data_IF_311517633440
#
_entry.id   IF_311517633440
#
_cell.length_a   1.000
_cell.length_b   1.000
_cell.length_c   1.000
_cell.angle_alpha   90.00
_cell.angle_beta   90.00
_cell.angle_gamma   90.00
#
_symmetry.space_group_name_H-M   'P 1'
#
loop_
_entity.id
_entity.type
_entity.pdbx_description
1 polymer ?
#
# COMPACT_ATOMS: atom_id res chain seq x y z
N UNK A 1 22.16 -29.79 -11.58
CA UNK A 1 22.51 -30.66 -10.12
C UNK A 1 23.02 -29.83 -8.73
N UNK A 2 21.87 -29.74 -8.30
CA UNK A 2 22.45 -28.28 -7.14
C UNK A 2 21.19 -28.22 -6.04
N UNK A 3 20.24 -29.60 -6.46
CA UNK A 3 19.52 -29.51 -5.18
C UNK A 3 19.60 -30.00 -4.05
N UNK A 4 20.43 -31.13 -3.58
CA UNK A 4 20.18 -31.50 -2.56
C UNK A 4 20.91 -31.43 -1.01
N UNK A 5 21.53 -30.16 -1.14
CA UNK A 5 22.13 -29.73 0.15
C UNK A 5 21.33 -28.80 0.81
N UNK A 6 19.85 -28.33 0.57
CA UNK A 6 18.90 -28.19 1.40
C UNK A 6 18.21 -28.94 2.43
N UNK A 7 18.42 -30.17 1.80
CA UNK A 7 17.52 -31.19 3.12
C UNK A 7 18.51 -31.21 4.35
N UNK A 8 19.71 -31.65 4.19
CA UNK A 8 20.44 -32.18 5.35
C UNK A 8 20.60 -30.96 6.54
N UNK A 9 20.27 -29.52 6.01
CA UNK A 9 20.42 -28.51 7.24
C UNK A 9 19.47 -28.98 8.22
N UNK A 10 18.46 -29.09 7.65
CA UNK A 10 16.87 -29.14 8.16
C UNK A 10 16.72 -30.20 9.31
N UNK A 11 17.15 -31.12 9.29
CA UNK A 11 17.53 -32.20 10.34
C UNK A 11 18.30 -31.86 11.68
N UNK A 12 19.08 -30.99 11.35
CA UNK A 12 19.90 -30.29 12.45
C UNK A 12 18.83 -29.39 13.44
N UNK A 13 18.26 -29.12 12.25
CA UNK A 13 17.00 -27.98 12.85
C UNK A 13 16.00 -28.59 13.88
N UNK A 14 15.39 -29.50 13.65
CA UNK A 14 14.09 -30.44 14.41
C UNK A 14 14.50 -31.71 15.23
N UNK A 15 15.69 -31.76 15.29
CA UNK A 15 16.43 -32.61 16.59
C UNK A 15 15.97 -31.85 17.88
N UNK A 16 14.45 -31.97 18.45
CA UNK A 16 13.74 -30.92 19.76
C UNK A 16 13.36 -32.47 20.13
N UNK A 17 13.84 -32.62 21.58
CA UNK A 17 13.56 -33.18 22.46
C UNK A 17 12.22 -32.58 23.13
N UNK A 18 11.21 -33.89 23.57
CA UNK A 18 10.12 -32.89 24.65
C UNK A 18 10.22 -32.24 25.41
N UNK A 19 11.57 -31.15 25.52
CA UNK A 19 11.21 -29.86 26.51
C UNK A 19 9.98 -29.10 26.25
N UNK A 20 9.53 -28.83 26.82
CA UNK A 20 8.69 -28.05 27.30
C UNK A 20 8.44 -26.81 26.81
N UNK A 21 9.63 -26.16 26.28
CA UNK A 21 9.99 -24.98 25.90
C UNK A 21 10.25 -24.99 24.75
N UNK A 22 10.19 -23.80 23.32
CA UNK A 22 10.34 -24.11 22.05
C UNK A 22 11.82 -23.83 22.07
N UNK A 23 13.01 -24.80 22.39
CA UNK A 23 14.27 -23.81 22.43
C UNK A 23 14.37 -23.64 20.37
N UNK A 24 15.31 -22.81 20.30
CA UNK A 24 15.58 -22.40 18.89
C UNK A 24 14.49 -21.71 18.34
N UNK A 25 13.45 -21.31 19.00
CA UNK A 25 12.53 -19.85 17.61
C UNK A 25 13.20 -18.95 17.50
N UNK A 26 13.84 -18.19 18.31
CA UNK A 26 14.72 -17.41 18.13
C UNK A 26 15.66 -17.76 16.65
N UNK A 27 16.60 -18.48 16.67
CA UNK A 27 17.27 -19.10 15.54
C UNK A 27 16.27 -19.64 14.47
N UNK A 28 14.79 -20.28 14.43
CA UNK A 28 14.34 -20.30 13.72
C UNK A 28 13.86 -19.08 13.25
N UNK A 29 13.69 -17.92 13.64
CA UNK A 29 13.14 -16.73 13.01
C UNK A 29 14.22 -15.91 11.74
N UNK A 30 15.20 -16.29 13.01
CA UNK A 30 16.71 -15.68 12.20
C UNK A 30 16.82 -16.30 10.61
N UNK A 31 17.18 -17.69 10.64
CA UNK A 31 17.01 -18.31 9.66
C UNK A 31 15.91 -18.36 8.81
N UNK A 32 14.79 -18.17 8.81
CA UNK A 32 13.79 -18.18 7.87
C UNK A 32 13.56 -16.26 7.50
N UNK A 33 14.15 -15.61 8.60
CA UNK A 33 14.09 -14.57 7.11
C UNK A 33 15.42 -14.17 6.65
N UNK A 34 15.99 -15.20 5.96
CA UNK A 34 17.50 -15.68 5.48
C UNK A 34 16.43 -16.27 3.84
N UNK A 35 15.78 -17.11 4.63
CA UNK A 35 15.11 -17.84 3.42
C UNK A 35 14.85 -17.46 2.03
N UNK A 36 15.22 -17.80 0.97
CA UNK A 36 14.21 -17.07 -0.47
C UNK A 36 12.78 -17.76 -0.09
N UNK A 37 11.83 -17.18 -1.10
CA UNK A 37 10.17 -17.25 -0.53
C UNK A 37 9.83 -18.84 -1.25
N UNK A 38 10.42 -19.30 -2.16
CA UNK A 38 10.24 -21.03 -2.60
C UNK A 38 10.27 -21.66 -1.18
N UNK A 39 11.43 -21.35 -0.24
CA UNK A 39 12.05 -22.66 0.19
C UNK A 39 11.13 -21.84 1.57
N UNK A 40 10.77 -21.05 2.01
CA UNK A 40 9.53 -20.47 2.86
C UNK A 40 7.87 -21.23 2.88
N UNK A 41 7.54 -21.53 1.70
CA UNK A 41 6.09 -21.97 1.17
C UNK A 41 6.57 -23.30 1.73
N UNK A 42 7.11 -24.20 1.50
CA UNK A 42 8.16 -25.39 1.38
C UNK A 42 7.91 -25.92 3.02
N UNK A 43 8.37 -25.38 3.56
CA UNK A 43 8.74 -24.97 5.22
C UNK A 43 7.12 -24.30 5.75
N UNK A 44 6.22 -23.47 5.22
CA UNK A 44 5.11 -23.45 5.91
C UNK A 44 4.32 -24.76 5.61
N UNK A 45 4.25 -25.45 4.45
CA UNK A 45 3.85 -26.78 4.04
C UNK A 45 3.98 -27.81 5.33
N UNK A 46 5.16 -27.91 5.08
CA UNK A 46 6.01 -28.95 6.36
C UNK A 46 5.01 -28.98 8.20
N UNK A 47 5.45 -27.70 7.84
CA UNK A 47 4.92 -27.16 9.68
C UNK A 47 3.44 -27.13 9.62
N UNK A 48 2.37 -27.20 8.43
CA UNK A 48 1.00 -27.39 8.83
C UNK A 48 0.82 -28.78 8.57
N UNK A 49 1.58 -29.61 8.10
CA UNK A 49 1.54 -31.30 8.16
C UNK A 49 1.75 -31.84 9.48
N UNK A 50 2.80 -31.45 10.14
CA UNK A 50 3.30 -31.27 11.76
C UNK A 50 2.19 -31.58 12.16
N UNK A 51 1.57 -29.99 12.54
CA UNK A 51 0.45 -29.28 12.84
C UNK A 51 -0.82 -30.61 13.14
N UNK A 52 -1.05 -30.73 12.58
CA UNK A 52 -2.25 -31.74 12.01
C UNK A 52 -1.78 -33.37 12.63
N UNK A 53 -0.56 -33.32 12.54
CA UNK A 53 -0.45 -34.57 12.89
C UNK A 53 0.09 -34.79 14.51
N UNK A 54 0.61 -33.59 15.37
CA UNK A 54 1.32 -33.88 16.73
C UNK A 54 0.56 -32.58 17.61
N UNK A 55 -0.11 -31.73 16.79
CA UNK A 55 -0.49 -30.70 17.60
C UNK A 55 0.66 -29.85 18.27
N UNK A 56 1.93 -30.48 18.07
CA UNK A 56 2.72 -29.34 18.63
C UNK A 56 2.70 -27.80 18.48
N UNK A 57 2.99 -27.39 19.91
CA UNK A 57 2.69 -26.18 20.60
C UNK A 57 4.46 -24.96 19.39
N UNK A 58 5.35 -25.55 19.25
CA UNK A 58 5.76 -25.08 19.09
C UNK A 58 6.17 -25.02 17.43
N UNK A 59 5.61 -26.14 17.05
CA UNK A 59 5.59 -25.51 15.06
C UNK A 59 4.75 -24.81 14.59
N UNK A 60 3.15 -24.28 15.75
CA UNK A 60 2.16 -23.89 15.76
C UNK A 60 2.69 -22.06 15.49
N UNK A 61 3.95 -21.77 16.69
CA UNK A 61 4.62 -21.01 16.97
C UNK A 61 5.62 -20.43 15.78
N UNK A 62 6.35 -21.58 15.37
CA UNK A 62 7.15 -21.45 14.22
C UNK A 62 6.36 -21.18 12.84
N UNK A 63 5.00 -21.78 12.82
CA UNK A 63 4.05 -21.15 11.75
C UNK A 63 3.76 -20.27 11.41
N UNK A 64 3.34 -19.40 13.07
CA UNK A 64 2.94 -18.05 13.54
C UNK A 64 3.66 -16.72 12.64
N UNK A 65 4.90 -17.06 13.08
CA UNK A 65 6.37 -16.11 12.54
C UNK A 65 6.61 -16.35 11.38
N UNK A 66 5.98 -17.20 10.63
CA UNK A 66 6.97 -17.80 9.14
C UNK A 66 5.23 -16.97 8.49
N UNK A 67 3.98 -17.45 8.60
CA UNK A 67 3.24 -16.52 8.25
C UNK A 67 3.02 -15.25 8.50
N UNK A 68 2.82 -14.22 9.74
CA UNK A 68 3.74 -13.60 9.92
C UNK A 68 4.51 -12.96 9.33
N UNK A 69 5.42 -13.46 8.50
CA UNK A 69 6.78 -12.51 7.64
C UNK A 69 6.16 -11.94 6.42
N UNK A 70 6.30 -9.82 6.37
CA UNK A 70 5.78 -9.28 5.43
C UNK A 70 7.18 -9.69 3.98
N UNK A 71 6.10 -9.23 3.20
CA UNK A 71 6.59 -9.06 1.77
C UNK A 71 6.96 -10.62 1.70
N UNK A 72 6.54 -11.86 1.29
CA UNK A 72 6.22 -13.02 1.19
C UNK A 72 5.18 -13.46 0.27
N UNK A 73 4.76 -14.56 -0.65
CA UNK A 73 3.98 -14.93 -1.01
C UNK A 73 3.39 -15.99 -0.01
N UNK A 74 3.72 -16.30 1.28
CA UNK A 74 2.48 -17.00 1.93
C UNK A 74 2.83 -16.14 2.88
N UNK A 75 2.80 -15.12 2.89
CA UNK A 75 2.33 -13.84 4.12
C UNK A 75 1.25 -14.35 4.41
N UNK A 76 0.16 -14.89 5.71
CA UNK A 76 -0.98 -14.63 6.12
C UNK A 76 -0.99 -14.21 7.42
N UNK A 77 -1.07 -12.82 7.54
CA UNK A 77 -1.48 -12.31 8.76
C UNK A 77 -3.18 -12.77 9.74
N UNK A 78 -4.21 -13.26 8.96
CA UNK A 78 -5.43 -13.65 9.13
C UNK A 78 -4.73 -15.06 9.93
N UNK A 79 -4.32 -15.94 9.17
CA UNK A 79 -3.67 -16.88 9.49
C UNK A 79 -3.04 -17.49 10.75
N UNK A 80 -2.39 -16.32 10.89
CA UNK A 80 -1.14 -16.16 11.99
C UNK A 80 -1.84 -15.78 13.34
N UNK A 81 -2.69 -15.03 13.15
CA UNK A 81 -3.55 -14.36 14.26
C UNK A 81 -4.21 -15.40 14.70
N UNK A 82 -5.11 -15.97 13.61
CA UNK A 82 -5.83 -17.01 14.74
C UNK A 82 -5.58 -18.36 15.28
N UNK A 83 -3.98 -18.75 14.62
CA UNK A 83 -3.34 -19.54 15.41
C UNK A 83 -2.42 -19.26 16.28
N UNK A 84 -2.41 -17.91 16.67
CA UNK A 84 -1.43 -17.47 18.26
C UNK A 84 -2.84 -17.50 19.06
N UNK A 85 -4.10 -16.89 18.73
CA UNK A 85 -5.00 -16.68 19.35
C UNK A 85 -5.06 -18.21 20.18
N UNK A 86 -5.24 -19.11 19.18
CA UNK A 86 -5.58 -20.69 19.14
C UNK A 86 -4.79 -21.22 20.55
N UNK A 87 -3.08 -20.71 19.95
CA UNK A 87 -2.39 -20.76 21.19
C UNK A 87 -2.72 -20.45 22.83
N UNK A 88 -2.85 -18.97 22.79
CA UNK A 88 -3.17 -18.15 23.92
C UNK A 88 -4.11 -18.92 24.95
N UNK A 89 -5.17 -19.10 24.22
CA UNK A 89 -6.32 -19.67 24.84
C UNK A 89 -7.20 -21.40 24.76
N UNK A 90 -5.98 -21.50 24.62
CA UNK A 90 -5.76 -23.60 24.75
C UNK A 90 -5.55 -23.44 26.63
N UNK A 91 -6.18 -24.22 27.24
CA UNK A 91 -6.24 -24.42 28.57
C UNK A 91 -4.46 -24.96 28.65
N UNK A 92 -4.55 -26.20 27.84
CA UNK A 92 -2.91 -26.85 27.66
C UNK A 92 -1.62 -26.19 27.67
N UNK A 93 -1.98 -24.88 26.89
CA UNK A 93 -0.74 -24.05 26.79
C UNK A 93 -0.87 -23.15 28.08
N UNK A 94 -1.73 -23.06 28.85
CA UNK A 94 -1.80 -21.72 29.95
C UNK A 94 -0.52 -21.44 30.92
N UNK A 95 0.49 -22.59 31.25
CA UNK A 95 1.49 -22.65 31.96
C UNK A 95 2.71 -22.83 30.43
N UNK A 96 2.99 -22.30 29.57
CA UNK A 96 3.89 -22.77 28.53
C UNK A 96 4.97 -21.53 28.84
N UNK A 97 6.05 -22.05 28.67
CA UNK A 97 6.84 -20.97 28.66
C UNK A 97 6.77 -19.64 27.77
N UNK A 98 6.97 -20.14 26.46
CA UNK A 98 7.04 -19.17 25.59
C UNK A 98 5.77 -18.69 25.48
N UNK A 99 4.65 -18.58 25.87
CA UNK A 99 3.03 -17.94 26.29
C UNK A 99 3.42 -16.37 26.33
N UNK A 100 4.55 -15.64 27.02
CA UNK A 100 4.93 -14.29 26.87
C UNK A 100 5.26 -14.27 25.36
N UNK A 101 6.16 -15.38 24.28
CA UNK A 101 6.52 -15.06 23.34
C UNK A 101 4.86 -14.72 22.53
N UNK A 102 4.07 -15.47 22.54
CA UNK A 102 2.98 -15.65 21.47
C UNK A 102 2.14 -14.63 21.63
N UNK A 103 1.97 -14.13 23.27
CA UNK A 103 1.43 -12.73 23.45
C UNK A 103 1.95 -11.34 22.78
N UNK A 104 2.96 -11.26 22.57
CA UNK A 104 3.79 -10.53 22.04
C UNK A 104 3.51 -10.33 20.17
N UNK A 105 3.41 -11.65 19.89
CA UNK A 105 3.42 -11.71 18.54
C UNK A 105 1.91 -11.84 17.91
N UNK A 106 1.06 -11.48 19.12
CA UNK A 106 -0.53 -11.86 18.69
C UNK A 106 -0.33 -10.26 18.63
N UNK A 107 0.18 -8.89 19.83
CA UNK A 107 0.06 -7.61 19.63
C UNK A 107 0.51 -7.03 18.65
N UNK A 108 1.64 -7.54 18.33
CA UNK A 108 2.18 -7.28 16.85
C UNK A 108 1.93 -7.57 15.58
N UNK A 109 1.04 -9.33 15.35
CA UNK A 109 0.20 -9.01 14.34
C UNK A 109 -0.99 -8.39 14.14
N UNK A 110 -1.44 -7.86 15.12
CA UNK A 110 -2.83 -6.96 15.71
C UNK A 110 -2.36 -4.98 15.12
N UNK A 111 -1.18 -4.85 15.38
CA UNK A 111 -0.64 -3.54 15.02
C UNK A 111 -0.28 -3.28 13.86
N UNK A 112 -0.09 -4.28 13.36
CA UNK A 112 0.35 -4.67 11.80
C UNK A 112 -0.98 -4.67 10.49
N UNK A 113 -1.71 -5.38 11.19
CA UNK A 113 -3.42 -5.50 10.77
C UNK A 113 -3.82 -3.97 10.91
N UNK A 114 -3.32 -2.91 12.03
CA UNK A 114 -3.99 -2.03 12.23
C UNK A 114 -3.22 -0.70 11.06
N UNK A 115 -2.23 -1.09 10.83
CA UNK A 115 -1.19 -0.47 10.39
C UNK A 115 -1.74 -0.30 8.53
N UNK A 116 -1.70 -1.59 8.20
CA UNK A 116 -2.31 -2.25 6.84
C UNK A 116 -3.67 -1.36 6.44
N UNK A 117 -4.61 -1.50 7.06
CA UNK A 117 -6.06 -0.62 7.16
C UNK A 117 -5.73 1.08 7.26
N UNK A 118 -4.43 1.19 7.68
CA UNK A 118 -4.52 2.86 8.34
C UNK A 118 -3.80 3.58 6.48
N UNK A 119 -2.94 2.31 6.27
CA UNK A 119 -2.18 2.57 4.87
C UNK A 119 -3.81 2.55 3.42
N UNK A 120 -4.46 1.34 3.32
CA UNK A 120 -5.46 1.52 2.33
C UNK A 120 -6.11 2.28 2.69
N UNK A 121 -6.31 2.61 4.01
CA UNK A 121 -6.83 3.70 4.08
C UNK A 121 -7.13 5.17 3.50
N UNK A 122 -5.44 5.77 3.67
CA UNK A 122 -4.98 6.80 2.93
C UNK A 122 -4.50 6.99 2.00
N UNK A 123 -4.42 5.69 0.88
CA UNK A 123 -4.12 5.49 -0.70
C UNK A 123 -5.74 5.91 -1.08
N UNK A 124 -6.94 5.52 -0.36
CA UNK A 124 -8.06 5.75 -0.83
C UNK A 124 -8.04 7.49 -1.09
N UNK A 125 -7.94 7.97 0.35
CA UNK A 125 -8.40 9.10 0.36
C UNK A 125 -6.81 9.85 -0.66
N UNK A 126 -6.23 9.50 -0.84
CA UNK A 126 -5.03 10.25 -1.84
C UNK A 126 -5.72 10.21 -3.30
N UNK A 127 -6.20 8.95 -3.23
CA UNK A 127 -6.66 8.95 -5.26
C UNK A 127 -7.92 10.04 -5.23
N UNK A 128 -9.05 9.90 -4.04
CA UNK A 128 -9.91 11.08 -4.35
C UNK A 128 -9.33 12.29 -4.13
N UNK A 129 -9.01 12.61 -3.25
CA UNK A 129 -7.52 14.17 -3.69
C UNK A 129 -7.45 14.43 -5.25
N UNK A 130 -6.02 13.60 -5.45
CA UNK A 130 -6.08 13.49 -6.68
C UNK A 130 -7.38 13.06 -7.82
N UNK A 131 -8.25 13.07 -7.91
CA UNK A 131 -9.43 12.96 -8.57
C UNK A 131 -10.21 14.00 -8.81
N UNK A 132 -10.36 14.80 -7.11
CA UNK A 132 -10.52 16.42 -7.41
C UNK A 132 -9.98 17.33 -7.81
N UNK A 133 -8.57 17.07 -7.35
CA UNK A 133 -7.45 18.36 -7.93
C UNK A 133 -7.48 18.23 -9.20
N UNK A 134 -7.31 17.30 -10.18
CA UNK A 134 -7.52 17.00 -11.76
C UNK A 134 -8.89 17.22 -12.39
N UNK A 135 -10.27 17.03 -11.35
CA UNK A 135 -11.36 18.37 -11.66
C UNK A 135 -11.43 19.75 -11.58
N UNK A 136 -10.64 20.22 -10.72
CA UNK A 136 -10.37 21.67 -10.30
C UNK A 136 -9.40 22.18 -11.72
N UNK A 137 -8.05 21.20 -11.70
CA UNK A 137 -7.34 21.88 -12.99
C UNK A 137 -7.97 21.94 -14.12
N UNK A 138 -8.67 20.96 -14.65
CA UNK A 138 -9.69 20.91 -15.61
C UNK A 138 -10.88 22.16 -15.87
N UNK A 139 -11.14 22.26 -14.64
CA UNK A 139 -12.41 23.55 -14.46
C UNK A 139 -11.49 24.99 -14.71
N UNK A 140 -10.43 25.30 -14.28
CA UNK A 140 -9.66 26.35 -13.57
C UNK A 140 -9.20 26.61 -15.69
N UNK A 141 -8.92 25.57 -16.14
CA UNK A 141 -8.45 25.73 -18.02
C UNK A 141 -9.30 26.13 -18.36
N UNK A 142 -10.64 25.81 -17.97
CA UNK A 142 -11.63 26.06 -19.20
C UNK A 142 -11.84 27.52 -18.91
N UNK A 143 -12.42 28.09 -17.36
CA UNK A 143 -12.16 29.37 -17.50
C UNK A 143 -11.37 30.66 -17.49
N UNK A 144 -9.72 29.96 -17.77
CA UNK A 144 -9.27 30.73 -18.30
C UNK A 144 -9.22 30.96 -20.01
N UNK A 145 -9.41 29.76 -20.20
CA UNK A 145 -10.06 29.71 -21.85
C UNK A 145 -11.06 30.65 -22.16
N UNK A 146 -12.17 30.50 -21.03
CA UNK A 146 -13.32 31.91 -21.24
C UNK A 146 -13.03 32.98 -21.38
N UNK A 147 -12.13 32.99 -20.20
CA UNK A 147 -11.95 34.35 -20.06
C UNK A 147 -10.83 34.85 -21.24
N UNK A 148 -9.81 34.79 -21.44
CA UNK A 148 -9.09 34.89 -23.06
C UNK A 148 -9.78 35.05 -24.11
N UNK A 149 -11.14 34.04 -24.42
CA UNK A 149 -11.90 34.69 -25.21
C UNK A 149 -12.53 36.05 -25.48
N UNK A 150 -13.47 36.19 -24.03
CA UNK A 150 -14.02 37.02 -24.19
C UNK A 150 -12.94 38.29 -24.13
N UNK A 151 -11.69 38.27 -23.32
CA UNK A 151 -10.71 39.76 -23.71
C UNK A 151 -10.66 39.85 -25.23
N UNK A 152 -10.43 38.71 -25.57
CA UNK A 152 -10.50 39.08 -27.27
C UNK A 152 -11.72 39.99 -27.98
N UNK A 153 -12.51 39.17 -27.64
CA UNK A 153 -13.78 39.77 -28.34
C UNK A 153 -13.77 41.66 -27.65
N UNK A 154 -13.85 41.20 -26.66
CA UNK A 154 -13.63 43.08 -25.88
C UNK A 154 -12.58 43.81 -26.55
N UNK A 155 -11.36 43.36 -27.32
CA UNK A 155 -10.34 43.99 -27.99
C UNK A 155 -11.21 44.35 -29.13
N UNK A 156 -11.78 43.57 -29.92
CA UNK A 156 -12.50 43.69 -31.16
C UNK A 156 -13.28 44.33 -31.17
N UNK A 157 -13.99 44.71 -30.41
CA UNK A 157 -15.63 45.43 -30.16
C UNK A 157 -14.76 47.07 -30.12
N UNK A 158 -13.72 47.14 -29.14
CA UNK A 158 -12.95 48.56 -29.36
C UNK A 158 -12.28 48.61 -30.67
N UNK A 159 -12.03 48.38 -31.06
CA UNK A 159 -10.73 48.50 -32.53
C UNK A 159 -12.38 48.68 -33.53
N UNK A 160 -13.64 48.20 -33.44
CA UNK A 160 -14.53 48.59 -34.35
C UNK A 160 -15.06 49.79 -33.81
N UNK A 161 -14.94 50.21 -32.67
CA UNK A 161 -15.76 51.62 -32.23
C UNK A 161 -14.27 52.78 -32.20
N UNK A 162 -13.76 52.27 -32.75
CA UNK A 162 -12.38 53.37 -33.07
C UNK A 162 -12.40 53.70 -34.49
N UNK A 163 -12.66 51.92 -34.89
CA UNK A 163 -13.52 52.59 -36.42
C UNK A 163 -14.31 53.33 -37.24
N UNK A 164 -15.63 53.42 -36.19
CA UNK A 164 -16.41 53.76 -36.59
C UNK A 164 -16.27 55.13 -36.35
N UNK A 165 -16.29 55.57 -35.09
CA UNK A 165 -15.70 56.95 -34.44
C UNK A 165 -14.63 57.85 -35.61
N UNK A 166 -13.76 57.03 -36.35
CA UNK A 166 -12.64 57.73 -37.37
C UNK A 166 -13.12 58.01 -38.50
N UNK A 167 -14.22 57.03 -38.67
CA UNK A 167 -15.12 57.35 -40.02
C UNK A 167 -16.13 58.45 -39.86
N UNK A 168 -16.56 59.05 -38.53
CA UNK A 168 -17.65 59.93 -38.74
C UNK A 168 -16.86 61.06 -38.48
N UNK A 169 -15.09 61.37 -37.34
CA UNK A 169 -14.59 62.31 -37.88
C UNK A 169 -14.34 62.65 -39.12
N UNK A 170 -14.03 61.56 -39.62
CA UNK A 170 -14.07 62.07 -41.46
C UNK A 170 -15.12 62.31 -42.16
N UNK A 171 -15.64 61.81 -41.75
CA UNK A 171 -17.30 62.13 -42.40
C UNK A 171 -18.07 63.46 -42.56
N UNK A 172 -17.76 63.84 -41.18
CA UNK A 172 -18.19 65.68 -40.60
C UNK A 172 -16.89 66.39 -40.59
N UNK A 173 -15.53 66.16 -41.35
CA UNK A 173 -15.15 67.81 -42.14
C UNK A 173 -15.35 68.19 -43.61
N UNK A 174 -16.68 69.01 -43.74
CA UNK A 174 -17.11 68.78 -45.00
C UNK A 174 -15.54 69.59 -46.03
N UNK A 175 -15.48 69.32 -47.02
CA UNK A 175 -14.33 69.02 -48.15
C UNK A 175 -14.52 70.63 -49.05
N UNK A 176 -14.18 71.29 -47.93
CA UNK A 176 -13.93 72.82 -48.52
C UNK A 176 -12.80 73.32 -48.98
N UNK A 177 -12.77 72.82 -50.55
CA UNK A 177 -11.98 73.11 -51.24
C UNK A 177 -11.93 72.24 -52.95
N UNK A 178 -13.25 72.86 -53.79
CA UNK A 178 -13.19 72.34 -54.86
C UNK A 178 -12.92 74.01 -55.67
N UNK A 179 -11.78 74.78 -55.55
CA UNK A 179 -11.53 76.04 -56.48
C UNK A 179 -12.02 75.21 -57.82
N UNK A 180 -13.36 76.18 -58.25
CA UNK A 180 -13.25 76.36 -59.77
C UNK A 180 -11.96 77.48 -60.26
N UNK A 181 -11.35 76.80 -61.71
CA UNK A 181 -10.98 77.45 -62.83
C UNK A 181 -11.26 77.39 -64.45
#
# INVERSE_FOLDING_TARGET
>A
MLTLTACAQWQAITQVGHNEACEGITNFYTAVSLLPPEAGQEMVQALRVSQVQDNNPCDQLRLVMLLGKPDTAFHDNTEAARLVQDFLYDPDYAQHPDRGLASLLADNIKERQQLQEKLRSQEKSLTLEQAVSQRLAKKLKREHAAAKALKSQLEQLKSIEQDINEKEQSAAVPNGKQKSR
#
